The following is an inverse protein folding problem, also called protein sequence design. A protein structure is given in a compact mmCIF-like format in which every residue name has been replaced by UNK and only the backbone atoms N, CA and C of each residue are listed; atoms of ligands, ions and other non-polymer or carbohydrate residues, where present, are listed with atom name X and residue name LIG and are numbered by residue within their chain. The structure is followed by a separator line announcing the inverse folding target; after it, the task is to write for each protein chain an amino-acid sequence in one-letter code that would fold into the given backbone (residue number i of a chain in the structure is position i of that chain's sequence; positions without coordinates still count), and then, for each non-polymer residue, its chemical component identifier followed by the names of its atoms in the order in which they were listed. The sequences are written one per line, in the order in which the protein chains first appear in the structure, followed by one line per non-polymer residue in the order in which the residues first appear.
data_IF_349018379352
#
_entry.id   IF_349018379352
#
_cell.length_a   1.000
_cell.length_b   1.000
_cell.length_c   1.000
_cell.angle_alpha   90.00
_cell.angle_beta   90.00
_cell.angle_gamma   90.00
#
_symmetry.space_group_name_H-M   'P 1'
#
loop_
_entity.id
_entity.type
_entity.pdbx_description
1 polymer ?
#
# COMPACT_ATOMS: atom_id res chain seq x y z
N UNK A 1 -13.95 7.46 28.83
CA UNK A 1 -13.87 6.33 28.33
C UNK A 1 -15.28 6.89 27.70
N UNK A 2 -14.79 7.32 26.25
CA UNK A 2 -15.97 7.58 25.21
C UNK A 2 -15.84 7.01 23.78
N UNK A 3 -15.48 5.51 23.71
CA UNK A 3 -14.77 4.89 22.17
C UNK A 3 -15.63 5.85 21.23
N UNK A 4 -14.37 6.37 20.32
CA UNK A 4 -14.68 7.01 18.80
C UNK A 4 -15.12 5.51 18.46
N UNK A 5 -17.12 5.44 18.14
CA UNK A 5 -17.74 4.61 16.68
C UNK A 5 -16.86 5.04 15.69
N UNK A 6 -15.96 4.74 14.89
CA UNK A 6 -15.65 4.64 13.54
C UNK A 6 -16.90 4.44 12.75
N UNK A 7 -17.95 5.37 12.18
CA UNK A 7 -18.70 5.49 11.45
C UNK A 7 -17.91 4.43 10.17
N UNK A 8 -18.00 3.40 10.14
CA UNK A 8 -17.25 2.65 8.59
C UNK A 8 -18.37 2.93 7.50
N UNK A 9 -17.51 4.23 6.75
CA UNK A 9 -19.13 4.57 5.68
C UNK A 9 -18.27 3.04 4.69
N UNK A 10 -19.53 2.59 4.17
CA UNK A 10 -19.13 1.52 2.78
C UNK A 10 -18.40 1.98 1.68
N UNK A 11 -17.51 0.54 1.69
CA UNK A 11 -16.47 0.99 0.60
C UNK A 11 -17.02 1.22 -1.08
N UNK A 12 -18.36 0.49 -0.85
CA UNK A 12 -18.80 0.67 -2.12
C UNK A 12 -20.50 0.50 -1.70
N UNK A 13 -21.19 1.32 -3.05
CA UNK A 13 -22.40 1.33 -2.71
C UNK A 13 -23.35 1.22 -4.33
N UNK A 14 -24.84 0.55 -4.00
CA UNK A 14 -25.15 -0.09 -5.49
C UNK A 14 -26.12 1.12 -5.90
N UNK A 15 -26.09 1.26 -7.28
CA UNK A 15 -26.81 2.17 -7.80
C UNK A 15 -27.56 1.47 -9.21
N UNK A 16 -28.72 1.99 -9.42
CA UNK A 16 -29.28 1.38 -10.64
C UNK A 16 -28.36 1.86 -12.31
N UNK A 17 -28.29 0.88 -12.66
CA UNK A 17 -27.65 1.48 -14.62
C UNK A 17 -28.45 0.86 -15.48
N UNK A 18 -28.20 1.56 -16.90
CA UNK A 18 -28.67 0.78 -17.69
C UNK A 18 -27.50 -0.22 -18.38
N UNK A 19 -27.72 -2.06 -18.51
CA UNK A 19 -26.93 -2.49 -19.12
C UNK A 19 -27.27 -2.99 -20.21
N UNK A 20 -26.26 -2.85 -21.24
CA UNK A 20 -26.20 -3.71 -22.70
C UNK A 20 -25.93 -4.98 -22.33
N UNK A 21 -27.26 -6.32 -22.61
CA UNK A 21 -26.90 -7.47 -22.71
C UNK A 21 -27.49 -7.77 -23.68
N UNK A 22 -26.93 -8.84 -24.49
CA UNK A 22 -27.11 -9.75 -25.40
C UNK A 22 -28.49 -9.14 -26.58
N UNK A 23 -27.60 -8.02 -27.39
CA UNK A 23 -28.36 -6.91 -27.93
C UNK A 23 -29.71 -5.98 -27.49
N UNK A 24 -29.82 -5.80 -25.96
CA UNK A 24 -31.08 -5.47 -25.47
C UNK A 24 -30.18 -4.48 -24.31
N UNK A 25 -31.15 -3.03 -24.36
CA UNK A 25 -30.91 -2.35 -22.92
C UNK A 25 -31.23 -3.12 -21.87
N UNK A 26 -31.74 -3.30 -20.80
CA UNK A 26 -31.75 -3.45 -19.32
C UNK A 26 -31.64 -2.82 -18.19
N UNK A 27 -32.56 -2.22 -17.36
CA UNK A 27 -32.30 -1.83 -15.78
C UNK A 27 -31.77 -2.99 -15.21
N UNK A 28 -30.92 -2.56 -14.51
CA UNK A 28 -29.95 -3.51 -13.64
C UNK A 28 -29.82 -2.98 -12.41
N UNK A 29 -29.02 -3.11 -11.38
CA UNK A 29 -28.18 -2.77 -10.25
C UNK A 29 -26.68 -3.09 -10.42
N UNK A 30 -26.07 -2.11 -10.10
CA UNK A 30 -24.20 -2.38 -9.97
C UNK A 30 -23.78 -1.75 -8.88
N UNK A 31 -22.71 -2.23 -8.55
CA UNK A 31 -21.73 -1.93 -7.16
C UNK A 31 -20.71 -1.35 -7.73
N UNK A 32 -20.69 0.20 -7.08
CA UNK A 32 -19.76 1.04 -7.20
C UNK A 32 -18.59 1.38 -6.09
N UNK A 33 -17.36 1.35 -6.34
CA UNK A 33 -16.54 1.75 -5.09
C UNK A 33 -16.58 3.19 -4.29
N UNK A 34 -16.28 3.46 -3.41
CA UNK A 34 -16.49 4.75 -2.30
C UNK A 34 -15.18 5.71 -2.96
N UNK A 35 -15.33 6.51 -3.42
CA UNK A 35 -14.08 7.53 -3.01
C UNK A 35 -14.74 8.54 -2.06
N UNK A 36 -13.48 8.61 -1.70
CA UNK A 36 -13.42 9.82 -0.15
C UNK A 36 -12.26 10.52 -0.23
N UNK A 37 -12.25 11.91 -0.13
CA UNK A 37 -11.54 12.80 -0.09
C UNK A 37 -11.26 13.06 1.13
N UNK A 38 -9.71 12.49 1.75
CA UNK A 38 -9.13 12.83 3.31
C UNK A 38 -8.46 13.79 3.10
N UNK A 39 -8.49 15.27 3.90
CA UNK A 39 -7.24 16.36 4.02
C UNK A 39 -6.64 15.82 5.20
N UNK A 40 -5.53 15.83 5.26
CA UNK A 40 -4.15 15.37 6.28
C UNK A 40 -3.81 17.17 6.67
N UNK A 41 -4.66 17.21 7.70
CA UNK A 41 -3.68 18.31 8.42
C UNK A 41 -2.68 17.98 9.57
N UNK A 42 -1.22 18.34 9.59
CA UNK A 42 -0.71 18.38 10.27
C UNK A 42 0.10 19.62 11.25
N UNK A 43 -0.18 19.40 12.60
CA UNK A 43 -0.11 20.37 13.41
C UNK A 43 -0.83 22.02 12.85
N UNK A 44 -1.95 21.58 13.01
CA UNK A 44 -2.47 22.76 12.27
C UNK A 44 -2.68 22.95 10.84
N UNK A 45 -1.27 22.34 10.02
CA UNK A 45 -1.44 23.23 8.51
C UNK A 45 -1.59 22.04 8.07
N UNK A 46 -2.52 22.10 6.86
CA UNK A 46 -2.39 21.40 5.30
C UNK A 46 -1.31 20.91 4.91
N UNK A 47 -1.31 19.89 4.88
CA UNK A 47 -0.08 18.39 4.67
C UNK A 47 -0.43 18.12 3.03
N UNK A 48 -1.79 16.83 2.76
CA UNK A 48 -1.90 16.90 1.86
C UNK A 48 -3.81 16.53 1.46
N UNK A 49 -4.24 16.79 0.56
CA UNK A 49 -5.83 16.23 0.48
C UNK A 49 -5.36 14.46 -0.72
N UNK A 50 -6.02 13.22 -0.05
CA UNK A 50 -5.50 12.17 -1.03
C UNK A 50 -6.96 11.39 -0.81
N UNK A 51 -7.10 11.07 -2.04
CA UNK A 51 -8.62 10.27 -2.31
C UNK A 51 -8.49 8.87 -1.95
N UNK A 52 -9.19 8.33 -1.42
CA UNK A 52 -8.77 7.26 -1.06
C UNK A 52 -10.33 6.31 -0.84
N UNK A 53 -10.04 4.91 -0.48
CA UNK A 53 -11.62 4.42 0.20
C UNK A 53 -11.46 4.71 1.96
N UNK A 54 -12.71 4.84 2.21
CA UNK A 54 -13.15 5.62 3.45
C UNK A 54 -12.94 4.09 4.57
N UNK A 55 -12.04 3.53 4.55
CA UNK A 55 -11.77 2.32 5.75
C UNK A 55 -10.23 2.39 5.82
N UNK A 56 -9.64 1.82 7.42
CA UNK A 56 -8.23 2.25 7.68
C UNK A 56 -8.00 3.31 7.70
N UNK A 57 -8.89 4.18 7.58
CA UNK A 57 -8.04 6.13 7.69
C UNK A 57 -6.38 6.50 8.57
N UNK A 58 -7.23 6.08 9.52
CA UNK A 58 -5.91 5.85 10.94
C UNK A 58 -4.31 5.63 10.43
N UNK A 59 -4.79 4.47 9.45
CA UNK A 59 -3.57 3.22 9.32
C UNK A 59 -3.25 4.19 7.69
N UNK A 60 -4.24 4.85 7.08
CA UNK A 60 -3.32 5.13 5.90
C UNK A 60 -2.83 6.79 6.15
N UNK A 61 -2.91 7.61 6.69
CA UNK A 61 -2.61 8.81 7.00
C UNK A 61 -1.06 8.43 7.79
N UNK A 62 -0.93 7.35 8.46
CA UNK A 62 0.33 7.03 9.23
C UNK A 62 1.31 6.67 8.59
N UNK A 63 0.98 5.96 7.69
CA UNK A 63 1.66 5.17 6.57
C UNK A 63 2.23 6.19 5.21
N UNK A 64 1.03 7.06 5.27
CA UNK A 64 1.57 8.25 4.30
C UNK A 64 2.40 9.39 5.06
N UNK A 65 1.93 9.48 5.98
CA UNK A 65 3.11 10.60 6.73
C UNK A 65 4.69 9.74 7.09
N UNK A 66 4.71 8.51 6.81
CA UNK A 66 5.99 7.89 7.29
C UNK A 66 6.67 7.82 6.42
N UNK A 67 5.65 7.40 4.81
CA UNK A 67 6.11 7.10 3.26
C UNK A 67 6.86 8.64 2.89
N UNK A 68 6.13 9.70 3.39
CA UNK A 68 6.73 11.03 2.82
C UNK A 68 7.94 11.59 3.74
N UNK A 69 8.39 10.99 4.84
CA UNK A 69 9.14 11.32 5.85
C UNK A 69 8.63 12.30 6.57
N UNK A 70 7.48 12.98 6.68
CA UNK A 70 6.84 13.52 7.92
C UNK A 70 6.92 12.95 9.37
N UNK A 71 6.86 11.89 9.02
CA UNK A 71 6.54 11.02 10.80
C UNK A 71 7.72 9.77 10.63
N UNK A 72 8.88 9.49 11.37
CA UNK A 72 10.23 8.89 10.76
C UNK A 72 10.13 7.78 12.38
N UNK A 73 9.55 7.89 13.27
CA UNK A 73 9.58 7.17 14.61
C UNK A 73 7.92 7.55 15.57
N UNK A 74 7.17 6.56 15.74
CA UNK A 74 6.19 6.32 16.37
C UNK A 74 6.00 7.19 17.09
N UNK A 75 6.94 7.35 18.09
CA UNK A 75 7.07 8.38 19.18
C UNK A 75 6.66 9.96 19.12
N UNK A 76 6.90 10.05 17.65
CA UNK A 76 7.01 11.18 17.56
C UNK A 76 5.21 11.78 16.92
N UNK A 77 4.82 10.85 17.25
CA UNK A 77 3.13 11.10 16.59
C UNK A 77 2.53 11.40 18.07
N UNK A 78 1.89 12.65 18.50
CA UNK A 78 0.97 12.67 19.80
C UNK A 78 -0.16 12.58 19.34
N UNK A 79 -1.11 12.66 18.57
CA UNK A 79 -2.43 12.41 18.04
C UNK A 79 -2.75 12.37 17.52
N UNK A 80 -3.94 11.20 16.58
CA UNK A 80 -4.21 11.70 15.25
C UNK A 80 -5.80 11.13 15.28
N UNK A 81 -6.78 12.55 15.00
CA UNK A 81 -7.88 12.47 14.91
C UNK A 81 -8.68 12.30 13.62
N UNK A 82 -9.48 11.48 13.03
CA UNK A 82 -10.41 11.35 11.70
C UNK A 82 -11.85 12.40 11.92
N UNK A 83 -11.82 13.23 11.32
CA UNK A 83 -13.59 13.40 11.25
C UNK A 83 -13.99 13.01 9.75
N UNK A 84 -14.66 12.19 9.84
CA UNK A 84 -15.43 11.66 8.47
C UNK A 84 -16.72 12.52 8.17
N UNK A 85 -17.28 13.45 8.93
CA UNK A 85 -18.08 13.98 8.44
C UNK A 85 -17.41 14.71 7.54
N UNK A 86 -16.47 15.43 7.59
CA UNK A 86 -15.84 16.81 7.27
C UNK A 86 -15.02 16.53 6.38
N UNK A 87 -14.34 15.06 6.12
CA UNK A 87 -12.83 14.88 5.47
C UNK A 87 -11.75 15.15 6.18
N UNK A 88 -11.68 15.47 7.19
CA UNK A 88 -10.06 15.82 7.98
C UNK A 88 -9.61 14.87 8.45
N UNK A 89 -8.15 14.58 9.00
CA UNK A 89 -7.42 14.29 9.51
C UNK A 89 -6.63 15.08 10.13
N UNK A 90 -6.82 15.35 11.70
CA UNK A 90 -6.22 16.01 12.18
C UNK A 90 -4.65 15.00 12.69
N UNK A 91 -3.58 15.58 12.96
CA UNK A 91 -2.21 15.23 12.93
C UNK A 91 -1.42 15.98 14.26
N UNK A 92 -0.69 15.40 15.18
CA UNK A 92 -0.43 16.14 16.08
C UNK A 92 1.05 15.26 16.17
N UNK A 93 2.17 15.79 15.90
CA UNK A 93 3.75 15.85 15.98
C UNK A 93 4.21 16.50 16.98
N UNK A 94 5.01 16.21 17.78
CA UNK A 94 5.94 16.49 18.45
C UNK A 94 7.42 17.38 17.82
N UNK A 95 7.08 17.24 15.92
CA UNK A 95 8.63 18.20 15.91
C UNK A 95 7.53 19.23 14.76
N UNK A 96 7.90 19.64 14.21
CA UNK A 96 7.31 21.02 13.58
C UNK A 96 7.66 19.92 12.05
N UNK A 97 7.42 20.49 11.31
CA UNK A 97 7.62 19.95 9.69
C UNK A 97 8.46 20.96 8.80
N UNK A 98 8.52 22.32 9.23
CA UNK A 98 9.10 23.43 9.21
C UNK A 98 10.97 22.55 9.24
N UNK A 99 11.00 22.14 10.23
CA UNK A 99 12.91 21.72 10.36
C UNK A 99 13.54 20.62 9.02
N UNK A 100 12.24 19.70 8.31
CA UNK A 100 12.67 18.84 7.42
C UNK A 100 11.80 18.82 6.17
N UNK A 101 11.80 20.23 5.87
CA UNK A 101 10.62 20.41 4.54
C UNK A 101 10.79 22.09 4.26
N UNK A 102 12.23 22.30 4.33
CA UNK A 102 12.92 23.85 4.24
C UNK A 102 12.33 24.27 2.81
N UNK A 103 11.73 23.18 1.91
CA UNK A 103 11.36 24.03 0.14
C UNK A 103 10.36 22.85 0.30
N UNK A 104 9.44 22.65 0.50
CA UNK A 104 8.16 22.32 0.05
C UNK A 104 7.50 23.05 0.17
N UNK A 105 6.54 23.53 -1.26
CA UNK A 105 5.61 24.37 -1.46
C UNK A 105 4.16 23.11 -1.42
N UNK A 106 2.98 23.88 -0.99
CA UNK A 106 1.83 23.16 -0.52
C UNK A 106 1.55 21.86 -1.67
N UNK A 107 1.58 21.01 -1.03
CA UNK A 107 1.67 19.86 -2.66
C UNK A 107 -0.11 19.03 -2.48
N UNK A 108 -0.93 19.16 -3.58
CA UNK A 108 -1.87 18.58 -4.36
C UNK A 108 -1.60 17.14 -4.56
N UNK A 109 -1.30 16.03 -3.71
CA UNK A 109 -1.07 14.56 -4.18
C UNK A 109 -2.22 14.13 -4.37
N UNK A 110 -2.37 14.25 -5.88
CA UNK A 110 -3.77 13.45 -6.44
C UNK A 110 -3.33 12.15 -6.68
N UNK A 111 -3.54 11.19 -6.29
CA UNK A 111 -3.58 9.60 -6.02
C UNK A 111 -3.45 8.99 -7.48
N UNK A 112 -3.77 9.67 -8.26
CA UNK A 112 -3.47 9.16 -9.49
C UNK A 112 -3.51 9.99 -10.75
N UNK A 113 -2.27 10.07 -11.07
CA UNK A 113 -1.72 10.80 -12.66
C UNK A 113 -0.63 11.86 -12.55
N UNK A 114 0.17 11.42 -12.73
CA UNK A 114 1.56 11.86 -13.50
C UNK A 114 2.33 12.95 -13.58
N UNK A 115 2.00 14.09 -12.77
CA UNK A 115 2.47 15.49 -12.64
C UNK A 115 3.32 16.05 -11.73
N UNK A 116 3.96 15.29 -10.73
CA UNK A 116 4.92 15.40 -9.87
C UNK A 116 6.58 15.05 -9.88
N UNK A 117 6.54 13.93 -10.88
CA UNK A 117 7.88 13.19 -10.89
C UNK A 117 8.99 13.90 -10.86
N UNK A 118 9.73 15.06 -11.07
CA UNK A 118 10.77 15.36 -10.98
C UNK A 118 11.35 16.16 -9.27
N UNK A 119 9.99 16.12 -8.24
CA UNK A 119 10.50 16.40 -7.22
C UNK A 119 10.48 15.17 -6.20
N UNK A 120 9.69 14.24 -6.67
CA UNK A 120 9.76 12.33 -5.91
C UNK A 120 11.15 11.97 -5.67
N UNK A 121 11.86 11.95 -6.42
CA UNK A 121 13.30 11.11 -7.04
C UNK A 121 13.91 11.73 -5.87
N UNK A 122 14.67 12.86 -5.36
CA UNK A 122 15.71 13.71 -4.62
C UNK A 122 14.83 12.93 -3.03
N UNK A 123 13.84 13.08 -2.71
CA UNK A 123 13.18 12.85 -1.22
C UNK A 123 13.18 11.54 -1.33
N UNK A 124 12.66 10.49 -2.44
CA UNK A 124 12.99 9.16 -2.49
C UNK A 124 14.35 8.61 -2.69
N UNK A 125 15.47 9.20 -2.87
CA UNK A 125 16.90 8.29 -2.86
C UNK A 125 17.25 8.89 -1.17
N UNK A 126 16.51 9.71 -0.47
CA UNK A 126 17.00 10.02 0.98
C UNK A 126 16.08 8.95 2.09
N UNK A 127 15.13 8.82 1.49
CA UNK A 127 13.84 7.53 2.25
C UNK A 127 14.32 6.17 1.75
N UNK A 128 14.34 6.15 0.70
CA UNK A 128 14.31 4.69 0.37
C UNK A 128 15.47 3.95 0.88
N UNK A 129 15.54 2.74 1.56
CA UNK A 129 16.38 1.80 2.22
C UNK A 129 16.97 0.33 1.60
N UNK A 130 18.16 0.47 1.54
CA UNK A 130 18.99 -0.80 1.18
C UNK A 130 17.94 -1.29 1.81
N UNK A 131 17.36 -2.55 1.43
CA UNK A 131 17.19 -3.71 2.04
C UNK A 131 18.29 -4.81 3.19
N UNK A 132 17.70 -4.45 3.83
CA UNK A 132 18.77 -5.66 5.20
C UNK A 132 18.13 -7.15 5.55
N UNK A 133 17.04 -7.61 4.56
CA UNK A 133 16.20 -8.46 5.09
C UNK A 133 17.21 -9.86 4.50
N UNK A 134 16.94 -10.47 5.56
CA UNK A 134 17.63 -12.34 5.64
C UNK A 134 16.34 -13.11 5.49
N UNK A 135 15.05 -12.63 4.95
CA UNK A 135 14.12 -13.26 5.14
C UNK A 135 14.17 -14.92 3.93
N UNK A 136 14.11 -15.96 4.03
CA UNK A 136 13.61 -16.53 3.09
C UNK A 136 12.78 -17.69 2.64
N UNK A 137 11.99 -17.45 1.52
CA UNK A 137 10.64 -18.47 1.33
C UNK A 137 10.71 -19.46 0.39
N UNK A 138 9.83 -20.09 0.34
CA UNK A 138 10.03 -21.34 -0.68
C UNK A 138 8.91 -21.04 -2.01
N UNK A 139 8.88 -21.57 -2.75
CA UNK A 139 8.38 -21.50 -4.04
C UNK A 139 6.64 -21.45 -3.71
N UNK A 140 6.34 -22.41 -3.26
CA UNK A 140 4.82 -22.59 -2.73
C UNK A 140 4.49 -21.87 -1.31
N UNK A 141 5.12 -21.10 -0.65
CA UNK A 141 4.77 -20.10 -0.25
C UNK A 141 4.41 -18.66 -0.57
N UNK A 142 5.35 -18.18 -2.08
CA UNK A 142 5.13 -17.52 -3.02
C UNK A 142 3.74 -17.31 -3.49
N UNK A 143 3.28 -18.57 -3.99
CA UNK A 143 2.04 -18.97 -4.65
C UNK A 143 0.52 -18.94 -3.85
N UNK A 144 0.89 -19.62 -2.58
CA UNK A 144 -0.01 -19.60 -1.54
C UNK A 144 -0.29 -18.15 -0.85
N UNK A 145 0.82 -17.25 -0.62
CA UNK A 145 0.32 -16.01 -0.31
C UNK A 145 -0.47 -15.29 -1.30
N UNK A 146 0.01 -15.08 -2.77
CA UNK A 146 -1.08 -14.84 -3.89
C UNK A 146 -2.08 -15.10 -3.59
N UNK A 147 -2.15 -16.87 -3.92
CA UNK A 147 -3.69 -17.07 -3.57
C UNK A 147 -4.46 -16.69 -2.38
N UNK A 148 -3.80 -16.26 -1.06
CA UNK A 148 -4.65 -15.72 -0.15
C UNK A 148 -4.75 -14.37 -0.56
N UNK A 149 -3.93 -13.05 -0.74
CA UNK A 149 -4.39 -11.74 -1.79
C UNK A 149 -5.73 -12.38 -2.27
N UNK A 150 -5.64 -12.87 -3.70
CA UNK A 150 -6.57 -12.96 -4.37
C UNK A 150 -7.89 -13.55 -3.34
N UNK A 151 -7.86 -14.07 -2.57
CA UNK A 151 -9.55 -15.02 -2.10
C UNK A 151 -9.77 -13.79 -1.08
N UNK A 152 -8.35 -12.93 -0.43
CA UNK A 152 -9.49 -12.02 0.32
C UNK A 152 -10.02 -10.61 -0.18
N UNK A 153 -9.66 -11.01 -1.51
CA UNK A 153 -10.79 -9.39 -2.33
C UNK A 153 -11.59 -9.75 -3.00
N UNK A 154 -12.68 -10.07 -2.28
CA UNK A 154 -14.15 -9.95 -2.62
C UNK A 154 -15.29 -8.95 -3.23
N UNK A 155 -14.47 -7.56 -2.92
CA UNK A 155 -15.25 -6.50 -3.16
C UNK A 155 -14.50 -6.25 -4.65
N UNK A 156 -13.37 -6.89 -4.93
CA UNK A 156 -12.52 -6.41 -5.83
C UNK A 156 -13.41 -6.84 -6.77
N UNK A 157 -13.56 -8.29 -6.72
CA UNK A 157 -14.45 -9.66 -8.03
C UNK A 157 -15.52 -9.06 -8.22
N UNK A 158 -16.24 -8.39 -7.47
CA UNK A 158 -17.63 -7.29 -7.69
C UNK A 158 -17.57 -6.05 -8.52
N UNK A 159 -16.13 -5.14 -8.19
CA UNK A 159 -16.22 -3.92 -8.50
C UNK A 159 -15.09 -3.52 -9.62
N UNK A 160 -14.52 -4.35 -9.53
CA UNK A 160 -13.27 -4.13 -10.43
C UNK A 160 -12.37 -3.17 -9.85
N UNK A 161 -12.91 -2.54 -9.34
CA UNK A 161 -12.07 -0.91 -8.58
C UNK A 161 -10.87 -1.32 -7.31
N UNK A 162 -11.03 -2.02 -6.96
CA UNK A 162 -9.81 -1.66 -5.80
C UNK A 162 -8.32 -2.64 -6.14
N UNK A 163 -7.57 -1.59 -5.77
CA UNK A 163 -6.29 -2.49 -5.45
C UNK A 163 -6.01 -2.89 -4.17
N UNK A 164 -5.41 -4.10 -4.28
CA UNK A 164 -5.16 -5.19 -2.75
C UNK A 164 -3.76 -5.08 -2.63
N UNK A 165 -3.53 -5.21 -1.54
CA UNK A 165 -2.04 -5.47 -1.29
C UNK A 165 -1.95 -6.28 0.40
N UNK A 166 -0.84 -7.06 0.92
CA UNK A 166 -0.85 -8.01 1.81
C UNK A 166 0.56 -7.54 2.48
N UNK A 167 0.43 -7.72 3.33
CA UNK A 167 1.94 -7.97 4.17
C UNK A 167 1.69 -9.46 5.10
N UNK A 168 3.03 -10.22 5.04
CA UNK A 168 3.08 -11.14 5.33
C UNK A 168 4.99 -12.23 6.11
N UNK A 169 4.58 -12.80 6.66
CA UNK A 169 6.18 -13.57 6.86
C UNK A 169 6.19 -15.09 6.17
N UNK A 170 5.54 -15.16 5.21
CA UNK A 170 5.25 -16.23 4.66
C UNK A 170 4.55 -17.39 4.81
N UNK A 171 4.65 -17.36 6.24
CA UNK A 171 3.39 -18.46 7.00
C UNK A 171 2.23 -17.99 7.46
N UNK A 172 2.07 -17.69 8.90
CA UNK A 172 0.70 -18.03 9.34
C UNK A 172 0.74 -15.97 9.55
N UNK A 173 1.11 -14.93 9.57
CA UNK A 173 1.13 -13.66 9.52
C UNK A 173 0.80 -13.18 8.48
N UNK A 174 -0.26 -12.72 8.30
CA UNK A 174 -0.50 -12.06 7.08
C UNK A 174 -1.99 -11.35 7.22
N UNK A 175 -1.59 -9.88 6.54
CA UNK A 175 -2.55 -8.66 7.02
C UNK A 175 -2.99 -8.67 5.83
N UNK A 176 -4.19 -8.12 5.69
CA UNK A 176 -4.55 -7.25 4.03
C UNK A 176 -5.28 -6.23 4.17
N UNK A 177 -4.88 -5.15 3.20
CA UNK A 177 -5.46 -3.80 3.05
C UNK A 177 -6.22 -3.39 1.42
N UNK A 178 -7.01 -3.06 1.37
CA UNK A 178 -7.39 -2.50 -0.08
C UNK A 178 -8.04 -1.15 -0.31
N UNK A 179 -7.45 -0.31 -1.19
CA UNK A 179 -7.61 1.19 -1.46
C UNK A 179 -8.10 0.83 -3.02
N UNK A 180 -8.87 2.64 -3.23
CA UNK A 180 -9.43 2.60 -4.94
C UNK A 180 -8.26 2.91 -5.24
N UNK A 181 -6.83 3.76 -4.17
CA UNK A 181 -5.44 4.05 -4.86
C UNK A 181 -4.29 2.90 -4.28
N UNK A 182 -3.71 2.67 -5.49
CA UNK A 182 -2.48 1.71 -5.65
C UNK A 182 -1.29 2.11 -3.95
N UNK A 183 -1.00 3.19 -4.08
CA UNK A 183 -0.44 3.72 -2.63
C UNK A 183 -1.06 3.38 -1.43
N UNK A 184 -2.23 3.74 -1.68
CA UNK A 184 -2.97 4.03 -0.43
C UNK A 184 -3.07 2.52 0.21
N UNK A 185 -3.52 1.69 -0.71
CA UNK A 185 -3.35 0.43 -0.51
C UNK A 185 -1.92 -0.05 0.66
N UNK A 186 -0.58 0.52 0.11
CA UNK A 186 0.75 0.05 0.29
C UNK A 186 0.78 0.93 1.89
N UNK A 187 0.31 2.10 1.89
CA UNK A 187 -0.11 2.66 3.14
C UNK A 187 -0.60 2.67 4.39
N UNK A 188 -2.14 1.94 3.73
CA UNK A 188 -2.17 1.18 4.96
C UNK A 188 -2.41 0.43 6.14
N UNK A 189 -1.35 -0.54 4.63
CA UNK A 189 -0.38 -1.39 5.18
C UNK A 189 0.90 -1.03 6.27
N UNK A 190 1.67 -0.07 5.97
CA UNK A 190 2.63 0.75 6.29
C UNK A 190 1.88 1.01 7.88
N UNK A 191 1.27 1.96 7.85
CA UNK A 191 0.30 2.66 8.76
C UNK A 191 0.25 1.31 9.90
N UNK A 192 -0.49 0.20 9.64
CA UNK A 192 -0.92 -0.90 10.25
C UNK A 192 0.23 -1.53 11.07
N UNK A 193 1.48 -1.84 10.31
CA UNK A 193 2.87 -1.73 10.59
C UNK A 193 3.15 -1.36 12.36
N UNK A 194 3.50 0.36 11.44
CA UNK A 194 3.47 1.14 12.64
C UNK A 194 2.79 1.26 13.88
N UNK A 195 1.46 1.51 13.81
CA UNK A 195 0.47 1.51 14.66
C UNK A 195 0.71 0.23 15.67
N UNK A 196 0.93 -1.18 15.35
CA UNK A 196 1.21 -2.32 16.20
C UNK A 196 2.51 -3.03 16.36
N UNK A 197 3.33 -1.82 15.86
CA UNK A 197 4.34 -2.60 16.33
C UNK A 197 5.35 -3.94 15.67
N UNK A 198 4.43 -4.36 14.40
CA UNK A 198 5.56 -5.14 13.40
C UNK A 198 6.72 -4.69 12.44
N UNK A 199 7.49 -5.81 13.00
CA UNK A 199 8.96 -5.85 12.47
C UNK A 199 8.23 -6.32 11.17
N UNK A 200 9.26 -5.09 10.05
CA UNK A 200 8.52 -5.41 8.63
C UNK A 200 10.12 -5.72 7.58
N UNK A 201 10.90 -5.58 8.39
CA UNK A 201 12.39 -6.01 7.37
C UNK A 201 12.25 -7.84 7.14
N UNK A 202 11.74 -8.32 7.82
CA UNK A 202 11.49 -9.74 7.17
C UNK A 202 10.26 -10.43 7.16
N UNK A 203 9.37 -9.20 6.33
CA UNK A 203 8.39 -9.48 5.60
C UNK A 203 8.00 -9.05 4.12
N UNK A 204 6.97 -9.75 3.49
CA UNK A 204 6.73 -9.70 2.25
C UNK A 204 5.55 -9.07 2.04
N UNK A 205 6.02 -8.52 0.39
CA UNK A 205 4.74 -7.39 0.04
C UNK A 205 3.95 -7.91 -0.28
N UNK A 206 2.99 -8.91 -0.28
CA UNK A 206 2.15 -8.34 -1.67
C UNK A 206 1.21 -7.82 -2.64
N UNK A 207 1.62 -7.96 -3.93
CA UNK A 207 0.48 -6.49 -4.17
C UNK A 207 -0.34 -7.33 -5.34
N UNK A 208 -1.78 -6.37 -5.85
CA UNK A 208 -2.19 -6.99 -6.99
C UNK A 208 -2.14 -6.45 -8.40
N UNK A 209 -1.33 -5.12 -8.44
CA UNK A 209 -1.27 -4.48 -9.44
C UNK A 209 0.67 -4.62 -9.67
N UNK A 210 0.37 -3.72 -10.72
CA UNK A 210 2.13 -3.90 -11.53
C UNK A 210 3.36 -3.28 -10.39
N UNK A 211 4.11 -3.69 -10.55
CA UNK A 211 5.38 -3.23 -9.78
C UNK A 211 6.45 -2.57 -10.89
N UNK A 212 5.69 -0.59 -10.17
CA UNK A 212 6.26 0.02 -10.75
C UNK A 212 7.59 0.72 -10.13
N UNK A 213 8.78 2.04 -10.88
CA UNK A 213 9.54 2.10 -10.13
C UNK A 213 8.95 3.01 -8.30
N UNK A 214 7.61 3.44 -8.67
CA UNK A 214 7.28 4.25 -7.64
C UNK A 214 6.53 3.44 -6.82
N UNK A 215 6.04 2.09 -6.75
CA UNK A 215 5.31 0.72 -6.11
C UNK A 215 6.95 0.40 -5.38
N UNK A 216 7.66 0.57 -6.08
CA UNK A 216 9.28 -0.22 -5.98
C UNK A 216 9.99 0.57 -4.43
N UNK A 217 9.74 1.61 -4.51
CA UNK A 217 10.65 3.13 -3.82
C UNK A 217 9.87 3.25 -2.31
N UNK A 218 7.87 2.90 -3.00
CA UNK A 218 7.32 2.63 -1.34
C UNK A 218 7.50 1.51 -1.00
N UNK A 219 7.99 0.45 -1.09
CA UNK A 219 8.28 -1.53 -0.89
C UNK A 219 9.50 -0.85 0.30
N UNK A 220 10.44 -0.23 -0.88
CA UNK A 220 11.92 0.01 0.39
C UNK A 220 11.57 0.49 1.51
N UNK A 221 10.82 2.22 1.36
CA UNK A 221 10.36 3.02 2.39
C UNK A 221 9.95 2.49 3.38
N UNK A 222 8.94 1.17 3.42
CA UNK A 222 8.28 -0.12 3.81
C UNK A 222 8.98 -0.78 5.21
N UNK A 223 10.40 -1.25 3.97
CA UNK A 223 11.61 -1.62 4.59
C UNK A 223 11.28 -3.39 4.42
N UNK A 224 10.80 -4.04 3.36
CA UNK A 224 10.12 -5.08 3.13
C UNK A 224 11.54 -5.38 2.41
N UNK A 225 11.86 -7.10 2.44
CA UNK A 225 13.04 -6.93 1.65
C UNK A 225 12.21 -7.99 -0.06
N UNK A 226 11.10 -8.33 0.26
CA UNK A 226 10.42 -9.36 -1.23
C UNK A 226 9.17 -8.78 -1.75
N UNK A 227 8.62 -8.15 -2.63
CA UNK A 227 7.73 -7.75 -3.38
C UNK A 227 7.25 -8.68 -4.15
N UNK A 228 5.73 -9.76 -4.19
CA UNK A 228 5.38 -10.19 -5.11
C UNK A 228 3.98 -9.50 -5.49
N UNK A 229 4.05 -9.70 -7.15
CA UNK A 229 3.12 -9.56 -7.90
C UNK A 229 2.78 -10.18 -8.61
N UNK A 230 0.80 -10.20 -9.39
CA UNK A 230 0.36 -10.99 -9.99
C UNK A 230 0.84 -10.30 -11.29
N UNK A 231 1.10 -9.22 -11.53
CA UNK A 231 1.32 -8.31 -12.90
C UNK A 231 3.03 -7.98 -12.81
N UNK A 232 3.83 -7.81 -14.27
CA UNK A 232 5.07 -7.31 -14.29
C UNK A 232 5.58 -6.59 -13.71
N UNK A 233 6.86 -6.01 -13.51
CA UNK A 233 7.65 -5.49 -12.63
C UNK A 233 7.81 -4.87 -14.34
N UNK A 234 8.30 -2.98 -14.02
CA UNK A 234 8.72 -1.64 -15.31
C UNK A 234 10.21 -2.12 -15.15
N UNK A 235 10.83 -1.64 -16.29
CA UNK A 235 12.48 -1.74 -16.46
C UNK A 235 13.03 -1.24 -15.10
N UNK A 236 12.70 0.28 -14.88
CA UNK A 236 13.41 1.21 -13.90
C UNK A 236 12.71 0.25 -12.39
N UNK A 237 11.92 -0.36 -12.19
CA UNK A 237 11.32 -1.20 -11.02
C UNK A 237 12.59 -1.90 -10.58
N UNK A 238 13.01 -2.80 -11.80
CA UNK A 238 14.04 -4.48 -11.55
C UNK A 238 15.37 -3.35 -11.04
N UNK A 239 15.30 -2.03 -12.05
CA UNK A 239 17.06 -1.56 -11.66
C UNK A 239 16.84 -1.15 -10.18
N UNK A 240 15.68 -0.53 -9.62
CA UNK A 240 15.85 -0.01 -8.30
C UNK A 240 15.85 -1.47 -7.39
N UNK A 241 14.95 -2.64 -7.79
CA UNK A 241 14.88 -3.71 -7.10
C UNK A 241 16.40 -4.31 -6.64
N UNK A 242 17.21 -4.65 -8.22
CA UNK A 242 18.79 -4.82 -7.76
C UNK A 242 19.30 -3.47 -6.91
N UNK A 243 19.54 -2.32 -7.36
CA UNK A 243 19.94 -1.37 -6.20
C UNK A 243 19.86 -1.05 -4.44
N UNK A 244 18.29 -1.64 -4.60
CA UNK A 244 17.68 -1.31 -3.63
C UNK A 244 17.59 -2.76 -2.61
N UNK A 245 18.52 -4.08 -3.24
CA UNK A 245 18.06 -5.32 -2.86
C UNK A 245 17.08 -5.71 -2.02
N UNK A 246 16.09 -5.71 -3.14
CA UNK A 246 14.66 -5.75 -2.50
C UNK A 246 14.33 -7.42 -4.02
N UNK A 247 13.98 -8.50 -3.04
CA UNK A 247 13.56 -9.38 -4.78
C UNK A 247 12.10 -8.67 -4.88
N UNK A 248 12.25 -8.71 -6.03
CA UNK A 248 11.01 -8.40 -6.87
C UNK A 248 10.68 -9.86 -7.39
N UNK A 249 9.00 -10.48 -7.61
CA UNK A 249 8.61 -11.62 -7.65
C UNK A 249 7.33 -10.96 -8.80
N UNK A 250 7.16 -11.21 -10.25
CA UNK A 250 6.16 -10.81 -11.35
C UNK A 250 5.62 -12.05 -11.65
N UNK A 251 4.75 -11.79 -12.39
CA UNK A 251 3.62 -12.85 -13.25
C UNK A 251 3.01 -14.54 -12.59
N UNK A 252 3.02 -13.78 -11.01
CA UNK A 252 2.24 -15.16 -10.02
C UNK A 252 0.99 -15.79 -10.57
N UNK A 253 0.81 -16.66 -11.18
CA UNK A 253 -0.34 -17.10 -11.70
C UNK A 253 0.14 -18.79 -12.10
N UNK A 254 -0.99 -19.50 -12.24
CA UNK A 254 -1.50 -21.10 -12.79
C UNK A 254 -0.22 -21.64 -12.42
N UNK A 255 0.64 -21.30 -10.77
CA UNK A 255 1.74 -22.31 -10.34
C UNK A 255 2.65 -21.60 -10.94
N UNK A 256 2.92 -20.96 -11.62
CA UNK A 256 4.26 -19.95 -12.20
C UNK A 256 4.33 -18.65 -11.61
N UNK A 257 5.48 -18.02 -11.73
CA UNK A 257 6.13 -17.05 -11.11
C UNK A 257 7.53 -16.35 -12.20
N UNK A 258 7.85 -15.05 -12.07
CA UNK A 258 9.18 -15.01 -12.51
C UNK A 258 10.17 -14.43 -11.68
N UNK A 259 11.41 -14.52 -11.40
CA UNK A 259 12.45 -13.67 -9.83
C UNK A 259 12.57 -12.58 -10.82
N UNK A 260 12.94 -11.41 -10.51
CA UNK A 260 13.42 -10.71 -11.88
C UNK A 260 14.43 -9.65 -10.73
N UNK A 261 14.93 -9.76 -9.32
CA UNK A 261 16.09 -9.53 -8.57
C UNK A 261 16.26 -10.39 -7.95
N UNK A 262 17.47 -10.30 -7.18
CA UNK A 262 17.59 -11.26 -5.54
C UNK A 262 17.18 -12.68 -5.61
N UNK A 263 17.10 -13.40 -6.15
CA UNK A 263 16.42 -14.89 -6.44
C UNK A 263 17.16 -15.70 -4.98
N UNK A 264 18.26 -15.47 -4.32
CA UNK A 264 18.49 -15.85 -3.13
C UNK A 264 17.74 -15.88 -2.08
N UNK A 265 16.67 -15.27 -1.92
CA UNK A 265 15.67 -15.11 -1.11
C UNK A 265 14.53 -16.43 -1.73
N UNK A 266 14.15 -16.83 -2.57
CA UNK A 266 13.31 -17.23 -3.17
C UNK A 266 14.08 -19.03 -3.47
N UNK A 267 14.08 -19.84 -2.09
CA UNK A 267 14.73 -21.50 -2.11
C UNK A 267 13.79 -22.50 -2.01
N UNK A 268 13.96 -23.33 -3.16
CA UNK A 268 13.36 -24.84 -2.93
C UNK A 268 13.11 -25.41 -1.30
N UNK A 269 12.27 -25.73 -1.18
CA UNK A 269 12.36 -26.86 0.02
C UNK A 269 13.61 -27.74 -0.14
N UNK A 270 14.36 -27.76 1.31
CA UNK A 270 15.06 -29.12 0.91
C UNK A 270 14.45 -30.23 1.09
N UNK A 271 14.62 -31.18 0.33
CA UNK A 271 13.78 -32.04 0.23
C UNK A 271 14.72 -33.09 1.43
N UNK A 272 13.35 -33.34 2.28
CA UNK A 272 14.02 -33.98 3.88
C UNK A 272 14.32 -35.27 3.22
N UNK A 273 15.52 -35.95 2.25
CA UNK A 273 16.10 -37.00 2.24
C UNK A 273 17.43 -36.82 2.81
N UNK A 274 17.60 -37.08 3.69
CA UNK A 274 19.25 -37.93 4.16
C UNK A 274 19.04 -38.51 5.32
#
# INVERSE_FOLDING_TARGET
DKGSKDMNRDISSNQNIVRYENGQLKESVDTYVTEFPLTIMVNGEEFATVICSPTNMEELVLGFLASEGALLKKDELKSIQIDDSKGFAHVELTKSLNDRFEYSTKRMIASCCGKSREFYFQNDAATAKTSLSKITITPQQVLNMMTRLQSASTIFKQTGGLHNAAISDGDAFFEHRQDIGRHNALDKLYGFCIQNHIPVRNKVLIFSGRISSEILIKAAKIGVGVILSKSAPTTLAIQLAHDLNITAVGFIRDGNFNIYSHPERIKAAKDSTE
#
